data_IF_854378255712
#
_entry.id   IF_854378255712
#
_cell.length_a   1.000
_cell.length_b   1.000
_cell.length_c   1.000
_cell.angle_alpha   90.00
_cell.angle_beta   90.00
_cell.angle_gamma   90.00
#
_symmetry.space_group_name_H-M   'P 1'
#
loop_
_entity.id
_entity.type
_entity.pdbx_description
1 polymer ?
#
# COMPACT_ATOMS: atom_id res chain seq x y z
N UNK A 1 -7.75 16.19 -13.34
CA UNK A 1 -8.71 15.74 -12.26
C UNK A 1 -8.03 13.82 -12.63
N UNK A 2 -7.49 13.57 -11.78
CA UNK A 2 -6.92 12.55 -12.16
C UNK A 2 -8.38 10.92 -11.43
N UNK A 3 -8.96 10.99 -12.86
CA UNK A 3 -9.99 10.12 -12.34
C UNK A 3 -10.17 8.56 -12.07
N UNK A 4 -8.56 8.40 -12.39
CA UNK A 4 -8.36 7.02 -11.92
C UNK A 4 -8.36 6.27 -10.92
N UNK A 5 -7.86 7.45 -9.62
CA UNK A 5 -7.60 7.64 -8.35
C UNK A 5 -9.12 7.28 -7.89
N UNK A 6 -10.37 7.74 -8.24
CA UNK A 6 -11.53 7.43 -7.92
C UNK A 6 -12.12 5.67 -7.86
N UNK A 7 -11.27 5.23 -8.91
CA UNK A 7 -11.59 3.85 -9.17
C UNK A 7 -11.28 3.09 -8.07
N UNK A 8 -10.52 3.18 -7.56
CA UNK A 8 -10.02 2.49 -6.15
C UNK A 8 -10.40 2.64 -5.01
N UNK A 9 -11.65 4.04 -4.56
CA UNK A 9 -12.65 4.37 -3.50
C UNK A 9 -13.27 3.40 -3.61
N UNK A 10 -12.89 3.26 -1.55
CA UNK A 10 -14.35 2.14 -1.36
C UNK A 10 -14.05 0.42 -1.55
N UNK A 11 -12.65 -0.09 -2.30
CA UNK A 11 -12.73 -1.64 -2.42
C UNK A 11 -12.03 -2.15 -1.13
N UNK A 12 -12.85 -3.06 -0.51
CA UNK A 12 -12.82 -4.10 0.33
C UNK A 12 -11.15 -4.81 0.30
N UNK A 13 -10.75 -4.84 -0.95
CA UNK A 13 -9.59 -5.77 -0.86
C UNK A 13 -8.57 -5.41 -1.98
N UNK A 14 -7.31 -5.62 -1.78
CA UNK A 14 -6.26 -5.03 -2.52
C UNK A 14 -6.34 -5.84 -4.34
N UNK A 15 -6.52 -5.33 -5.08
CA UNK A 15 -6.61 -5.80 -6.72
C UNK A 15 -5.29 -6.44 -6.70
N UNK A 16 -5.66 -7.98 -7.73
CA UNK A 16 -4.72 -8.89 -8.08
C UNK A 16 -3.65 -8.03 -9.04
N UNK A 17 -4.31 -7.07 -9.56
CA UNK A 17 -3.32 -6.30 -10.69
C UNK A 17 -2.96 -5.01 -10.25
N UNK A 18 -2.47 -4.44 -9.74
CA UNK A 18 -1.78 -3.20 -9.51
C UNK A 18 -0.41 -2.90 -10.92
N UNK A 19 -0.89 -1.71 -11.42
CA UNK A 19 0.01 -1.48 -12.13
C UNK A 19 1.05 -0.68 -12.03
N UNK A 20 2.18 -0.61 -12.37
CA UNK A 20 3.47 0.27 -11.61
C UNK A 20 3.22 1.52 -11.56
N UNK A 21 2.74 2.01 -12.15
CA UNK A 21 2.06 3.26 -11.79
C UNK A 21 1.25 3.40 -10.45
N UNK A 22 0.47 2.59 -10.29
CA UNK A 22 -0.27 2.92 -9.16
C UNK A 22 0.18 2.31 -8.22
N UNK A 23 1.15 1.50 -8.01
CA UNK A 23 2.18 1.50 -7.12
C UNK A 23 2.81 2.37 -6.87
N UNK A 24 3.87 2.84 -7.57
CA UNK A 24 4.36 4.40 -7.29
C UNK A 24 3.30 5.55 -6.91
N UNK A 25 2.53 5.40 -7.22
CA UNK A 25 1.39 6.39 -6.81
C UNK A 25 1.00 6.62 -5.16
N UNK A 26 0.61 5.12 -4.78
CA UNK A 26 0.12 5.03 -3.83
C UNK A 26 1.44 4.29 -2.69
N UNK A 27 2.50 3.46 -3.01
CA UNK A 27 2.69 2.69 -2.18
C UNK A 27 4.60 3.51 -2.35
N UNK A 28 4.48 4.81 -2.38
CA UNK A 28 5.51 5.56 -2.09
C UNK A 28 5.05 6.61 -1.12
N UNK A 29 6.63 6.06 -0.02
CA UNK A 29 5.75 6.83 1.18
C UNK A 29 7.05 8.20 1.60
N UNK A 30 6.32 9.23 1.78
CA UNK A 30 6.73 10.41 2.44
C UNK A 30 8.12 10.15 3.42
N UNK A 31 8.71 11.07 3.70
CA UNK A 31 9.83 10.89 5.05
C UNK A 31 8.77 10.55 6.08
N UNK A 32 7.88 11.61 6.85
CA UNK A 32 7.04 11.23 7.79
C UNK A 32 6.24 9.55 7.79
N UNK A 33 5.91 9.11 6.65
CA UNK A 33 5.46 7.68 6.35
C UNK A 33 6.60 7.23 6.75
N UNK A 34 7.90 7.39 6.11
CA UNK A 34 8.97 5.87 6.58
C UNK A 34 9.44 6.27 7.22
N UNK A 35 9.10 6.99 8.44
CA UNK A 35 9.95 7.60 9.98
C UNK A 35 9.06 6.17 10.63
N UNK A 36 7.51 6.50 10.02
CA UNK A 36 6.29 5.84 11.26
C UNK A 36 6.67 4.03 10.56
N UNK A 37 6.83 3.73 9.35
CA UNK A 37 7.26 2.33 9.40
C UNK A 37 8.42 2.01 9.85
N UNK A 38 9.58 2.63 9.95
CA UNK A 38 10.85 2.30 10.58
C UNK A 38 10.60 2.34 11.83
N UNK A 39 9.62 2.93 12.40
CA UNK A 39 9.92 3.02 13.91
C UNK A 39 8.70 1.73 14.68
N UNK A 40 8.34 0.73 13.93
CA UNK A 40 7.93 -0.90 14.09
C UNK A 40 8.94 -1.42 14.16
N UNK A 41 8.92 -2.51 14.94
CA UNK A 41 9.80 -3.60 15.25
C UNK A 41 9.77 -4.64 14.32
N UNK A 42 10.62 -5.31 13.23
CA UNK A 42 10.28 -6.14 13.19
C UNK A 42 10.29 -6.14 11.35
N UNK A 43 10.71 -6.49 10.28
CA UNK A 43 10.79 -6.25 9.14
C UNK A 43 9.23 -6.51 8.80
N UNK A 44 8.77 -7.66 9.34
CA UNK A 44 7.23 -8.35 9.03
C UNK A 44 6.36 -6.91 9.16
N UNK A 45 6.34 -6.13 10.39
CA UNK A 45 5.50 -5.16 10.80
C UNK A 45 5.80 -4.75 9.77
N UNK A 46 6.45 -3.40 9.12
CA UNK A 46 7.27 -2.77 9.25
C UNK A 46 6.68 -2.92 7.19
N UNK A 47 6.41 -3.81 6.57
CA UNK A 47 5.95 -4.52 5.34
C UNK A 47 4.30 -4.62 5.78
N UNK A 48 3.85 -4.65 6.79
CA UNK A 48 2.76 -4.89 7.09
C UNK A 48 1.98 -3.36 7.45
N UNK A 49 2.69 -2.23 7.94
CA UNK A 49 2.33 -1.32 7.98
C UNK A 49 2.37 -0.47 6.61
N UNK A 50 3.40 -0.36 5.98
CA UNK A 50 3.92 0.05 4.82
C UNK A 50 2.75 -0.11 3.80
N UNK A 51 2.21 -1.46 4.04
CA UNK A 51 0.85 -1.88 3.00
C UNK A 51 -0.31 -1.25 3.62
N UNK A 52 -0.56 -1.24 4.90
CA UNK A 52 -1.62 -0.42 5.56
C UNK A 52 -1.66 1.09 4.38
N UNK A 53 -0.83 1.89 5.03
CA UNK A 53 -0.55 3.47 4.89
C UNK A 53 -0.78 3.50 3.18
N UNK A 54 -0.65 2.52 1.93
CA UNK A 54 -0.83 2.63 0.78
C UNK A 54 -2.06 2.12 0.55
N UNK A 55 -2.53 1.27 0.77
CA UNK A 55 -3.81 1.06 0.91
C UNK A 55 -5.05 1.96 1.48
N UNK A 56 -4.70 2.72 2.77
CA UNK A 56 -5.68 3.61 2.82
C UNK A 56 -5.21 4.93 2.07
N UNK A 57 -4.80 5.34 1.65
CA UNK A 57 -4.18 6.30 0.15
C UNK A 57 -5.28 6.03 -1.07
N UNK A 58 -4.74 4.54 -1.19
CA UNK A 58 -5.56 4.17 -2.18
C UNK A 58 -6.92 4.21 -2.22
N UNK A 59 -7.70 3.66 -1.45
CA UNK A 59 -9.27 3.05 -1.30
C UNK A 59 -9.63 4.01 -0.43
N UNK A 60 -9.52 5.05 0.68
CA UNK A 60 -9.60 5.47 1.33
C UNK A 60 -10.34 4.60 2.87
N UNK A 61 -10.16 3.58 2.93
CA UNK A 61 -10.25 2.62 3.99
C UNK A 61 -9.13 2.19 4.31
N UNK A 62 -9.37 1.76 6.14
CA UNK A 62 -8.26 0.87 6.67
C UNK A 62 -8.85 -0.92 5.54
N UNK A 63 -7.32 -0.96 5.28
CA UNK A 63 -7.05 -2.49 5.16
C UNK A 63 -7.36 -3.42 5.59
N UNK A 64 -8.75 -4.06 5.40
CA UNK A 64 -9.48 -5.74 6.48
C UNK A 64 -8.66 -6.45 6.49
N UNK A 65 -9.09 -7.56 6.65
CA UNK A 65 -8.36 -9.20 7.05
C UNK A 65 -8.90 -9.41 5.10
N UNK A 66 -7.30 -9.76 4.49
CA UNK A 66 -6.58 -10.36 3.44
C UNK A 66 -6.08 -11.14 3.38
N UNK A 67 -6.36 -12.29 2.54
CA UNK A 67 -5.63 -13.49 2.80
C UNK A 67 -4.39 -14.10 1.68
N UNK A 68 -4.42 -12.90 0.32
CA UNK A 68 -3.22 -13.05 -0.45
C UNK A 68 -2.88 -11.71 -1.11
N UNK A 69 -1.76 -11.33 -0.98
CA UNK A 69 -1.23 -10.16 -1.19
C UNK A 69 -0.29 -10.20 -2.49
N UNK A 70 -0.65 -9.33 -3.94
CA UNK A 70 0.28 -9.30 -5.19
C UNK A 70 1.76 -9.61 -4.45
N UNK A 71 2.49 -10.64 -5.01
CA UNK A 71 4.16 -10.88 -5.16
C UNK A 71 4.98 -9.90 -5.77
N UNK A 72 4.27 -8.95 -6.90
CA UNK A 72 4.53 -7.87 -7.54
C UNK A 72 4.32 -6.69 -6.26
N UNK A 73 3.74 -6.42 -5.32
CA UNK A 73 3.30 -5.42 -4.47
C UNK A 73 4.12 -5.49 -3.32
N UNK A 74 4.66 -7.24 -2.89
CA UNK A 74 6.34 -7.39 -1.67
C UNK A 74 7.01 -6.87 -2.35
N UNK A 75 6.97 -7.37 -3.54
CA UNK A 75 8.59 -6.94 -4.07
C UNK A 75 8.76 -5.23 -3.94
N UNK A 76 7.37 -4.64 -4.68
CA UNK A 76 7.92 -3.27 -4.39
C UNK A 76 8.27 -2.28 -2.87
N UNK A 77 7.34 -3.28 -2.22
CA UNK A 77 7.34 -2.88 -0.88
C UNK A 77 8.70 -3.04 -0.36
N UNK A 78 9.57 -4.56 -0.86
CA UNK A 78 11.23 -4.65 -0.36
C UNK A 78 11.67 -3.92 -0.95
N UNK A 79 11.34 -3.27 -1.64
CA UNK A 79 12.40 -2.13 -2.78
C UNK A 79 12.62 -0.86 -1.85
N UNK A 80 11.36 -0.23 -0.97
CA UNK A 80 11.23 1.04 -0.65
C UNK A 80 11.71 0.86 0.79
#
# INVERSE_FOLDING_TARGET
MQGWHTTFLGMRGLPRDISDFEMKAFFTFDGAERDAINARRGDSHKLGLALHIGFLRMSGRLLGAFRVIPVALWRHLGNE
#
